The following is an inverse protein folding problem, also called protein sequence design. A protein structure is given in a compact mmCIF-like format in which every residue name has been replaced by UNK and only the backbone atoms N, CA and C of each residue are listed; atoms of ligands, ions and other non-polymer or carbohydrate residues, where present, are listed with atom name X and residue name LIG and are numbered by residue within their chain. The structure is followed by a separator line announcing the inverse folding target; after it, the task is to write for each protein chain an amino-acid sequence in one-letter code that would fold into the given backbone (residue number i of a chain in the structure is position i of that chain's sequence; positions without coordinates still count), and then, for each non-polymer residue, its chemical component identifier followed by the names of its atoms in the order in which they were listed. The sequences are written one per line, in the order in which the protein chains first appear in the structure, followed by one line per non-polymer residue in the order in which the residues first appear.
data_IF_778838050040
#
_entry.id   IF_778838050040
#
_cell.length_a   1.000
_cell.length_b   1.000
_cell.length_c   1.000
_cell.angle_alpha   90.00
_cell.angle_beta   90.00
_cell.angle_gamma   90.00
#
_symmetry.space_group_name_H-M   'P 1'
#
loop_
_entity.id
_entity.type
_entity.pdbx_description
1 polymer ?
#
# COMPACT_ATOMS: atom_id res chain seq x y z
N UNK A 1 8.62 2.10 6.79
CA UNK A 1 7.71 1.61 7.90
C UNK A 1 8.14 0.23 7.77
N UNK A 2 8.14 -0.55 8.95
CA UNK A 2 7.65 -2.10 9.35
C UNK A 2 6.05 -2.01 9.29
N UNK A 3 5.63 -2.88 8.25
CA UNK A 3 4.62 -3.24 8.22
C UNK A 3 4.30 -4.91 8.13
N UNK A 4 3.32 -5.13 9.24
CA UNK A 4 2.72 -6.26 9.78
C UNK A 4 1.32 -6.85 9.26
N UNK A 5 0.80 -8.45 9.31
CA UNK A 5 -0.36 -8.75 9.18
C UNK A 5 -0.53 -8.48 7.29
N UNK A 6 0.84 -9.37 6.40
CA UNK A 6 0.73 -9.13 5.12
C UNK A 6 -0.26 -10.34 4.52
N UNK A 7 0.08 -11.62 5.77
CA UNK A 7 -1.25 -12.38 5.21
C UNK A 7 -2.70 -11.64 5.11
N UNK A 8 -2.91 -10.93 5.72
CA UNK A 8 -4.66 -9.99 5.58
C UNK A 8 -4.31 -9.46 4.20
N UNK A 9 -3.15 -9.45 3.25
CA UNK A 9 -3.20 -9.06 1.83
C UNK A 9 -3.50 -10.18 1.21
N UNK A 10 -2.82 -11.15 1.49
CA UNK A 10 -2.44 -12.61 0.78
C UNK A 10 -4.07 -12.95 0.66
N UNK A 11 -4.63 -13.24 2.06
CA UNK A 11 -5.78 -14.02 1.94
C UNK A 11 -7.16 -13.30 1.11
N UNK A 12 -7.36 -12.10 1.12
CA UNK A 12 -8.04 -11.34 0.53
C UNK A 12 -7.59 -11.43 -1.23
N UNK A 13 -6.72 -11.40 -1.99
CA UNK A 13 -6.49 -11.49 -3.29
C UNK A 13 -6.48 -13.15 -3.69
N UNK A 14 -5.93 -13.76 -3.27
CA UNK A 14 -5.73 -15.23 -3.06
C UNK A 14 -6.83 -16.27 -3.13
N UNK A 15 -7.59 -16.17 -1.80
CA UNK A 15 -8.78 -16.76 -1.69
C UNK A 15 -9.91 -16.54 -2.17
N UNK A 16 -9.96 -14.93 -2.69
CA UNK A 16 -11.07 -14.55 -3.60
C UNK A 16 -10.84 -14.26 -5.39
N UNK A 17 -11.61 -14.94 -5.70
CA UNK A 17 -10.78 -14.63 -7.39
C UNK A 17 -11.43 -13.56 -7.61
N UNK A 18 -12.50 -13.03 -7.63
CA UNK A 18 -13.07 -11.37 -7.49
C UNK A 18 -12.54 -10.73 -7.28
N UNK A 19 -11.45 -10.67 -6.27
CA UNK A 19 -10.47 -9.40 -5.66
C UNK A 19 -9.11 -9.79 -6.42
N UNK A 20 -8.42 -10.06 -7.23
CA UNK A 20 -7.59 -10.28 -8.26
C UNK A 20 -6.64 -8.77 -8.76
N UNK A 21 -8.33 -7.81 -9.04
CA UNK A 21 -7.62 -6.63 -9.43
C UNK A 21 -7.03 -5.96 -8.27
N UNK A 22 -7.19 -6.52 -6.79
CA UNK A 22 -6.56 -5.69 -5.69
C UNK A 22 -5.17 -5.70 -5.63
N UNK A 23 -4.39 -6.86 -6.02
CA UNK A 23 -3.57 -7.60 -5.66
C UNK A 23 -2.25 -6.25 -6.16
N UNK A 24 -1.94 -6.08 -7.59
CA UNK A 24 -1.29 -4.92 -8.24
C UNK A 24 -1.17 -3.44 -7.37
N UNK A 25 -2.48 -3.11 -6.99
CA UNK A 25 -2.70 -1.57 -6.06
C UNK A 25 -2.19 -1.97 -4.63
N UNK A 26 -2.47 -2.76 -4.24
CA UNK A 26 -1.98 -3.42 -3.05
C UNK A 26 -0.22 -3.36 -2.17
N UNK A 27 0.00 -4.22 -3.98
CA UNK A 27 1.54 -4.30 -3.59
C UNK A 27 2.67 -2.68 -4.13
N UNK A 28 1.58 -1.97 -4.31
CA UNK A 28 2.33 -0.81 -5.00
C UNK A 28 2.03 0.04 -3.47
N UNK A 29 0.79 -0.22 -2.69
CA UNK A 29 0.69 0.58 -1.40
C UNK A 29 1.70 0.19 -0.46
N UNK A 30 1.90 -1.56 -0.20
CA UNK A 30 3.23 -1.58 0.41
C UNK A 30 4.25 -1.35 0.02
N UNK A 31 4.91 -1.56 -0.87
CA UNK A 31 5.90 -0.82 -1.71
C UNK A 31 6.57 0.26 -1.20
N UNK A 32 5.23 1.31 -1.17
CA UNK A 32 5.72 2.78 -0.93
C UNK A 32 5.49 2.67 1.07
N UNK A 33 4.87 2.54 1.52
CA UNK A 33 4.88 2.35 2.90
C UNK A 33 6.22 1.48 3.62
N UNK A 34 6.83 0.62 2.57
CA UNK A 34 7.69 -0.25 3.81
C UNK A 34 8.91 1.11 3.60
N UNK A 35 9.36 2.01 2.47
CA UNK A 35 10.03 3.11 2.26
C UNK A 35 10.06 4.30 3.08
N UNK A 36 8.57 4.47 3.73
CA UNK A 36 8.05 5.77 4.46
C UNK A 36 8.68 5.69 6.11
N UNK A 37 8.75 6.73 6.03
CA UNK A 37 8.87 6.98 8.01
C UNK A 37 8.17 8.47 8.06
N UNK A 38 7.10 7.54 8.74
CA UNK A 38 5.94 8.20 9.11
C UNK A 38 6.11 8.50 10.72
N UNK A 39 6.22 9.73 11.62
CA UNK A 39 6.57 9.84 12.46
C UNK A 39 4.68 10.68 12.58
N UNK A 40 4.27 10.64 12.42
CA UNK A 40 2.73 11.57 12.55
C UNK A 40 1.93 11.14 11.13
N UNK A 41 0.25 10.90 12.05
CA UNK A 41 -0.81 11.31 10.54
C UNK A 41 -0.79 12.45 9.62
N UNK A 42 0.03 13.54 9.94
CA UNK A 42 0.33 14.35 9.22
C UNK A 42 1.05 13.94 7.54
N UNK A 43 2.16 13.42 8.18
CA UNK A 43 2.93 12.86 7.05
C UNK A 43 2.30 11.63 5.91
N UNK A 44 1.57 10.90 7.02
CA UNK A 44 0.96 10.01 6.20
C UNK A 44 -0.31 10.40 5.04
N UNK A 45 -0.86 12.28 5.59
CA UNK A 45 -2.14 12.47 4.93
C UNK A 45 -1.22 13.29 3.78
N UNK A 46 0.08 13.59 3.96
CA UNK A 46 0.87 14.52 2.62
C UNK A 46 1.14 13.46 1.91
N UNK A 47 1.28 12.28 2.43
CA UNK A 47 2.13 11.03 1.15
C UNK A 47 0.68 10.92 0.46
N UNK A 48 -0.37 10.63 1.30
CA UNK A 48 -1.78 9.86 0.88
C UNK A 48 -2.76 11.20 0.71
N UNK A 49 -2.50 12.16 0.10
CA UNK A 49 -3.91 13.21 0.36
C UNK A 49 -5.56 12.62 0.49
N UNK A 50 -5.61 10.90 -0.13
CA UNK A 50 -6.81 10.96 -0.03
C UNK A 50 -7.03 9.95 1.16
N UNK A 51 -6.23 9.58 2.24
CA UNK A 51 -6.09 8.73 3.21
C UNK A 51 -7.04 9.26 4.39
N UNK A 52 -8.11 8.03 4.74
CA UNK A 52 -8.95 9.48 6.08
C UNK A 52 -7.73 8.98 7.28
N UNK A 53 -7.70 9.88 7.87
CA UNK A 53 -7.17 9.61 9.64
C UNK A 53 -7.70 9.54 10.34
N UNK A 54 -8.15 8.48 11.43
CA UNK A 54 -9.05 8.29 12.51
C UNK A 54 -8.60 8.27 13.91
N UNK A 55 -9.03 8.21 14.51
CA UNK A 55 -8.67 8.24 16.41
C UNK A 55 -7.58 7.45 16.24
N UNK A 56 -6.78 7.17 17.14
CA UNK A 56 -5.90 6.01 17.52
C UNK A 56 -4.74 5.60 17.03
N UNK A 57 -4.56 6.49 15.84
CA UNK A 57 -3.43 6.17 15.05
C UNK A 57 -4.23 5.38 13.53
N UNK A 58 -5.51 4.94 13.56
CA UNK A 58 -6.27 4.43 12.54
C UNK A 58 -6.03 5.61 11.07
N UNK A 59 -5.68 4.34 10.39
CA UNK A 59 -5.76 5.06 8.85
C UNK A 59 -6.42 4.29 7.62
N UNK A 60 -7.20 4.85 7.12
CA UNK A 60 -8.11 3.58 6.02
C UNK A 60 -7.55 4.55 4.52
N UNK A 61 -6.75 3.71 3.98
CA UNK A 61 -6.13 4.02 2.84
C UNK A 61 -7.29 3.49 1.50
N UNK A 62 -7.32 4.56 0.47
CA UNK A 62 -8.01 4.32 -0.55
C UNK A 62 -6.97 3.08 -1.79
N UNK A 63 -7.77 2.43 -2.33
CA UNK A 63 -6.73 1.35 -3.20
C UNK A 63 -7.59 1.00 -3.96
N UNK A 64 -6.70 1.04 -5.21
CA UNK A 64 -7.18 0.21 -6.53
C UNK A 64 -8.34 1.78 -7.14
N UNK A 65 -7.64 2.78 -7.18
CA UNK A 65 -9.03 4.30 -7.45
C UNK A 65 -9.75 4.25 -6.69
N UNK A 66 -10.11 3.58 -5.44
CA UNK A 66 -11.17 4.27 -4.62
C UNK A 66 -12.11 2.53 -4.40
N UNK A 67 -11.72 1.57 -5.46
CA UNK A 67 -12.58 0.48 -5.51
C UNK A 67 -12.77 -0.18 -3.85
N UNK A 68 -11.38 -0.11 -2.86
CA UNK A 68 -10.81 -0.71 -1.88
C UNK A 68 -10.75 0.13 -0.65
N UNK A 69 -10.64 -0.64 0.63
CA UNK A 69 -10.31 -0.08 2.03
C UNK A 69 -9.43 -1.07 2.45
N UNK A 70 -8.13 0.01 2.88
CA UNK A 70 -7.23 -0.80 2.94
C UNK A 70 -7.26 0.25 4.95
N UNK A 71 -7.59 -0.72 5.69
CA UNK A 71 -7.77 0.09 7.24
C UNK A 71 -6.18 -0.74 7.97
N UNK A 72 -5.67 0.41 7.97
CA UNK A 72 -4.35 -0.15 9.31
C UNK A 72 -3.95 1.01 10.66
N UNK A 73 -3.77 0.43 11.55
CA UNK A 73 -3.41 0.68 12.58
C UNK A 73 -1.53 1.12 12.67
N UNK A 74 -1.38 2.41 12.57
CA UNK A 74 0.10 3.09 12.98
C UNK A 74 0.65 3.38 14.17
N UNK A 75 0.98 2.75 14.57
CA UNK A 75 2.02 3.06 15.66
C UNK A 75 2.98 4.03 15.02
N UNK A 76 3.10 4.94 14.82
CA UNK A 76 3.92 6.35 14.43
C UNK A 76 5.76 6.05 15.90
N UNK A 77 5.90 6.05 17.15
CA UNK A 77 6.62 5.72 18.03
C UNK A 77 7.83 4.25 17.11
N UNK A 78 7.22 3.55 16.83
CA UNK A 78 7.87 2.18 16.90
C UNK A 78 7.53 2.24 14.99
N UNK A 79 7.28 3.14 14.25
CA UNK A 79 7.25 3.08 12.90
C UNK A 79 6.30 2.11 12.26
N UNK A 80 5.47 1.36 12.68
CA UNK A 80 4.68 0.19 12.40
C UNK A 80 3.66 0.32 11.81
N UNK A 81 3.16 -0.23 10.79
CA UNK A 81 1.70 0.00 10.50
C UNK A 81 1.22 -1.53 10.40
N UNK A 82 0.37 -2.14 10.97
CA UNK A 82 -0.53 -3.12 10.96
C UNK A 82 -1.64 -3.50 10.10
N UNK A 83 -1.92 -3.92 9.15
CA UNK A 83 -2.74 -4.15 8.28
C UNK A 83 -3.85 -4.96 8.92
N UNK A 84 -5.06 -4.21 9.17
CA UNK A 84 -6.27 -4.76 10.14
C UNK A 84 -7.17 -5.76 9.35
N UNK A 85 -7.54 -4.62 7.64
CA UNK A 85 -8.57 -5.31 6.84
C UNK A 85 -8.44 -4.50 5.66
N UNK A 86 -8.66 -5.21 4.63
CA UNK A 86 -8.86 -4.59 2.93
C UNK A 86 -10.46 -5.47 2.92
N UNK A 87 -11.04 -4.44 2.00
CA UNK A 87 -12.50 -4.90 1.21
C UNK A 87 -12.91 -3.36 0.61
N UNK A 88 -14.48 -3.74 0.39
CA UNK A 88 -15.09 -2.68 0.16
C UNK A 88 -15.51 -1.76 0.97
N UNK A 89 -15.94 -0.74 0.42
CA UNK A 89 -16.68 0.15 1.23
C UNK A 89 -17.53 -0.45 2.05
N UNK A 90 -18.94 -1.31 1.43
CA UNK A 90 -19.76 -2.06 2.39
C UNK A 90 -19.02 -2.61 3.54
N UNK A 91 -18.16 -3.21 3.07
CA UNK A 91 -17.08 -4.58 3.81
C UNK A 91 -16.98 -3.33 5.36
N UNK A 92 -15.93 -2.30 4.90
CA UNK A 92 -15.44 -1.30 5.94
C UNK A 92 -16.71 -0.70 7.01
N UNK A 93 -17.66 -0.36 6.39
CA UNK A 93 -18.46 -0.22 7.19
C UNK A 93 -18.84 -0.88 8.34
N UNK A 94 -18.70 -2.13 7.96
CA UNK A 94 -19.85 -3.18 8.96
C UNK A 94 -18.10 -3.47 10.00
N UNK A 95 -17.21 -3.50 9.86
CA UNK A 95 -15.86 -4.06 10.49
C UNK A 95 -15.83 -2.78 11.36
N UNK A 96 -15.70 -1.72 10.66
CA UNK A 96 -15.81 -0.58 11.87
C UNK A 96 -17.06 -0.19 12.71
N UNK A 97 -18.57 -0.80 12.27
CA UNK A 97 -19.43 -0.87 13.23
C UNK A 97 -19.03 -1.81 14.68
N UNK A 98 -18.35 -3.14 13.79
CA UNK A 98 -17.98 -4.26 15.29
C UNK A 98 -16.86 -4.36 15.60
N UNK A 99 -16.08 -3.73 15.11
CA UNK A 99 -14.43 -3.44 15.55
C UNK A 99 -14.75 -2.32 17.24
N UNK A 100 -15.24 -1.69 16.98
CA UNK A 100 -15.70 -0.62 18.16
C UNK A 100 -16.11 -1.68 19.25
N UNK A 101 -16.40 -2.78 19.50
CA UNK A 101 -16.61 -3.73 20.97
C UNK A 101 -16.02 -4.67 20.59
N UNK A 102 -15.14 -4.93 20.31
CA UNK A 102 -13.68 -6.11 20.22
C UNK A 102 -12.46 -5.68 19.64
N UNK A 103 -11.77 -5.66 20.53
CA UNK A 103 -10.23 -5.25 20.51
C UNK A 103 -9.13 -6.48 20.80
N UNK A 104 -8.12 -6.69 19.91
CA UNK A 104 -7.52 -7.85 20.10
C UNK A 104 -6.10 -7.35 20.86
N UNK A 105 -5.42 -8.59 21.70
CA UNK A 105 -4.30 -7.92 22.09
C UNK A 105 -3.46 -7.22 21.30
N UNK A 106 -2.71 -7.77 20.14
CA UNK A 106 -1.52 -7.11 19.14
C UNK A 106 -2.50 -5.18 18.86
N UNK A 107 -3.77 -5.02 19.18
CA UNK A 107 -4.69 -3.65 18.91
C UNK A 107 -4.07 -2.90 20.23
N UNK A 108 -4.31 -3.61 21.48
CA UNK A 108 -4.01 -2.99 22.39
C UNK A 108 -2.52 -2.69 22.25
N UNK A 109 -1.71 -3.53 22.12
CA UNK A 109 -0.12 -3.51 22.44
C UNK A 109 0.03 -2.15 21.17
N UNK A 110 -0.74 -1.86 19.53
CA UNK A 110 0.03 -1.07 19.44
C UNK A 110 -0.25 0.69 19.58
N UNK A 111 -0.98 0.82 20.75
CA UNK A 111 -1.16 2.08 21.23
C UNK A 111 -0.37 1.94 22.54
N UNK A 112 0.65 1.39 23.01
CA UNK A 112 1.70 1.16 23.46
C UNK A 112 2.46 2.60 22.76
N UNK A 113 3.06 2.92 24.12
CA UNK A 113 4.14 3.86 24.60
C UNK A 113 5.48 3.26 24.18
N UNK A 114 6.52 4.19 23.92
CA UNK A 114 8.13 4.13 23.64
C UNK A 114 8.41 3.64 25.43
N UNK A 115 9.45 2.85 25.73
CA UNK A 115 9.91 2.68 27.05
C UNK A 115 9.11 2.37 27.79
N UNK A 116 7.96 1.68 28.05
CA UNK A 116 7.10 0.64 28.79
C UNK A 116 7.13 -0.91 28.54
N UNK A 117 7.03 -1.33 29.48
CA UNK A 117 6.97 -3.13 29.20
C UNK A 117 5.90 -3.96 28.30
N UNK A 118 5.01 -2.78 27.97
CA UNK A 118 3.94 -3.41 26.82
C UNK A 118 5.54 -3.10 25.44
N UNK A 119 5.66 -1.66 25.07
CA UNK A 119 6.61 -1.00 24.56
C UNK A 119 7.18 -2.15 23.85
N UNK A 120 8.30 -2.85 24.63
CA UNK A 120 9.55 -3.58 24.85
C UNK A 120 8.84 -5.15 24.16
N UNK A 121 7.63 -5.44 24.83
CA UNK A 121 6.98 -6.93 24.41
C UNK A 121 6.72 -6.60 22.90
N UNK A 122 5.94 -5.26 22.30
CA UNK A 122 5.51 -4.74 21.56
C UNK A 122 6.48 -5.00 20.10
N UNK A 123 7.81 -4.13 20.59
CA UNK A 123 8.94 -4.58 19.67
C UNK A 123 9.08 -5.69 19.48
N UNK A 124 9.73 -6.57 20.03
CA UNK A 124 9.73 -8.25 20.00
C UNK A 124 8.98 -8.67 19.02
N UNK A 125 7.56 -8.70 20.04
CA UNK A 125 6.78 -9.16 18.61
C UNK A 125 6.36 -9.02 17.15
N UNK A 126 6.78 -7.80 16.81
CA UNK A 126 6.31 -7.12 15.78
C UNK A 126 7.90 -7.66 15.05
N UNK A 127 8.97 -7.99 15.77
CA UNK A 127 10.13 -8.16 14.65
C UNK A 127 9.98 -9.72 14.94
N UNK A 128 9.46 -10.76 15.58
CA UNK A 128 9.13 -12.39 15.18
C UNK A 128 8.05 -12.22 14.17
N UNK A 129 6.90 -11.71 14.32
CA UNK A 129 6.17 -11.24 13.30
C UNK A 129 6.49 -11.19 11.67
N UNK A 130 7.29 -10.08 11.36
CA UNK A 130 8.04 -9.49 10.31
C UNK A 130 8.78 -10.64 9.69
N UNK A 131 9.83 -11.66 10.88
CA UNK A 131 10.79 -12.72 10.36
C UNK A 131 9.79 -13.54 9.88
N UNK A 132 8.53 -14.19 10.77
CA UNK A 132 7.75 -14.91 10.20
C UNK A 132 7.26 -14.52 8.92
N UNK A 133 6.51 -13.43 8.65
CA UNK A 133 5.86 -13.17 7.51
C UNK A 133 7.03 -13.00 5.91
N UNK A 134 8.35 -12.63 6.22
CA UNK A 134 9.42 -12.89 5.05
C UNK A 134 9.07 -13.47 4.95
N UNK A 135 9.44 -14.82 5.44
CA UNK A 135 9.36 -15.90 5.03
C UNK A 135 8.15 -16.88 3.96
N UNK A 136 6.42 -16.71 4.89
CA UNK A 136 5.72 -17.29 4.59
C UNK A 136 4.79 -16.47 3.87
N UNK A 137 4.43 -15.31 3.81
CA UNK A 137 3.76 -13.86 2.90
C UNK A 137 4.38 -13.54 2.46
N UNK A 138 5.80 -13.85 1.35
CA UNK A 138 6.64 -13.10 0.43
C UNK A 138 5.64 -11.92 -0.48
N UNK A 139 6.06 -10.82 -0.22
CA UNK A 139 5.17 -9.71 -1.48
C UNK A 139 6.30 -9.47 -2.15
N UNK A 140 5.72 -9.27 -3.45
CA UNK A 140 6.39 -9.06 -5.00
C UNK A 140 6.07 -7.65 -5.20
N UNK A 141 7.30 -7.19 -6.37
CA UNK A 141 6.65 -5.56 -7.02
C UNK A 141 5.40 -5.63 -7.58
N UNK A 142 4.99 -4.35 -7.47
CA UNK A 142 3.81 -3.85 -8.37
C UNK A 142 4.52 -4.16 -10.10
N UNK A 143 3.65 -4.33 -10.76
CA UNK A 143 3.78 -4.48 -12.42
C UNK A 143 3.61 -2.52 -12.83
N UNK A 144 4.87 -2.48 -13.93
CA UNK A 144 4.61 -0.86 -14.31
C UNK A 144 3.71 0.09 -14.23
N UNK A 145 2.25 -0.50 -14.90
CA UNK A 145 1.33 0.13 -14.66
C UNK A 145 0.85 0.66 -13.87
N UNK A 146 0.14 -0.36 -12.59
CA UNK A 146 0.02 0.03 -11.24
C UNK A 146 0.93 0.33 -10.28
N UNK A 147 1.98 0.55 -10.73
CA UNK A 147 3.49 1.43 -10.09
C UNK A 147 3.40 2.74 -10.36
N UNK A 148 2.94 3.53 -11.78
CA UNK A 148 2.26 3.85 -12.61
C UNK A 148 1.05 4.75 -11.85
N UNK A 149 0.22 4.18 -11.93
CA UNK A 149 -1.41 4.37 -11.52
C UNK A 149 -1.31 5.00 -9.67
N UNK A 150 -0.24 4.24 -9.13
CA UNK A 150 -0.32 4.79 -7.56
C UNK A 150 0.43 6.12 -7.46
N UNK A 151 1.30 5.96 -8.14
CA UNK A 151 1.81 7.63 -8.04
C UNK A 151 1.08 8.33 -8.63
N UNK A 152 0.70 8.35 -10.20
CA UNK A 152 -0.90 9.54 -10.18
C UNK A 152 -1.73 10.05 -9.02
N UNK A 153 -2.51 8.68 -8.24
CA UNK A 153 -3.30 9.09 -7.77
C UNK A 153 -2.68 9.36 -6.23
N UNK A 154 -1.79 9.08 -6.03
CA UNK A 154 -1.06 9.89 -4.89
C UNK A 154 -0.28 10.86 -4.48
N UNK A 155 0.13 11.74 -5.81
CA UNK A 155 0.53 12.99 -6.57
C UNK A 155 0.00 14.13 -6.61
N UNK A 156 -1.74 13.34 -7.06
CA UNK A 156 -2.96 13.93 -8.45
C UNK A 156 -2.65 13.91 -9.61
N UNK A 157 -1.51 13.59 -10.13
CA UNK A 157 -1.15 13.43 -11.50
C UNK A 157 -2.08 13.95 -12.38
N UNK A 158 -2.39 13.75 -13.47
CA UNK A 158 -3.11 13.63 -14.83
C UNK A 158 -2.44 13.18 -15.92
N UNK A 159 -2.84 12.67 -16.90
CA UNK A 159 -2.30 11.56 -17.76
C UNK A 159 -1.40 13.00 -18.94
N UNK A 160 -1.51 14.33 -18.62
CA UNK A 160 -0.81 15.28 -19.23
C UNK A 160 0.37 15.38 -18.77
N UNK A 161 1.05 15.18 -17.20
CA UNK A 161 1.81 15.55 -16.55
C UNK A 161 2.78 14.35 -16.76
N UNK A 162 2.13 13.07 -16.98
CA UNK A 162 3.44 11.94 -17.69
C UNK A 162 3.54 12.29 -19.38
N UNK A 163 3.50 13.39 -19.79
CA UNK A 163 3.76 13.07 -21.05
C UNK A 163 5.46 13.42 -21.34
N UNK A 164 5.79 14.71 -20.23
CA UNK A 164 7.30 14.72 -20.65
C UNK A 164 8.15 13.10 -20.31
N UNK A 165 7.47 12.34 -19.53
CA UNK A 165 7.91 10.97 -19.49
C UNK A 165 8.14 9.98 -20.22
N UNK A 166 6.53 9.85 -20.67
CA UNK A 166 6.24 8.76 -21.56
C UNK A 166 5.91 9.22 -22.85
N UNK A 167 5.33 10.23 -23.61
CA UNK A 167 5.64 10.54 -24.82
C UNK A 167 3.74 11.21 -25.08
N UNK A 168 3.58 11.36 -25.87
CA UNK A 168 1.97 12.19 -25.94
C UNK A 168 0.63 11.47 -25.62
N UNK A 169 -0.46 11.83 -25.02
CA UNK A 169 -1.53 11.42 -24.33
C UNK A 169 -1.97 10.25 -24.76
N UNK A 170 -1.52 9.79 -26.38
CA UNK A 170 -2.40 8.43 -26.81
C UNK A 170 -1.25 7.79 -26.27
N UNK A 171 -0.32 7.90 -26.30
CA UNK A 171 1.24 6.62 -25.90
C UNK A 171 0.92 6.40 -24.49
N UNK A 172 0.59 7.71 -23.61
CA UNK A 172 0.05 7.47 -22.04
C UNK A 172 -0.93 6.82 -21.97
N UNK A 173 -2.00 6.67 -22.87
CA UNK A 173 -3.07 5.54 -22.48
C UNK A 173 -3.16 4.29 -23.34
N UNK A 174 -2.44 4.26 -23.73
CA UNK A 174 -1.92 3.33 -24.46
C UNK A 174 -1.20 1.92 -23.23
N UNK A 175 -0.18 2.95 -22.66
CA UNK A 175 0.70 2.54 -21.79
C UNK A 175 0.31 1.75 -20.37
N UNK A 176 -1.02 3.08 -19.77
CA UNK A 176 -1.73 2.37 -19.03
C UNK A 176 -2.64 2.01 -18.81
N UNK A 177 -3.26 1.65 -19.98
CA UNK A 177 -4.37 0.31 -20.37
C UNK A 177 -3.46 -1.12 -21.13
N UNK A 178 -2.07 -1.07 -20.39
CA UNK A 178 -1.38 -2.55 -20.85
C UNK A 178 -1.61 -2.78 -22.24
N UNK A 179 -1.78 -1.82 -23.25
CA UNK A 179 -1.79 -1.80 -24.47
C UNK A 179 -0.29 -2.34 -25.18
N UNK A 180 0.51 -1.18 -24.35
CA UNK A 180 1.83 -1.37 -24.66
C UNK A 180 3.09 -1.20 -23.99
N UNK A 181 4.58 -1.67 -23.84
CA UNK A 181 5.37 -1.96 -22.96
C UNK A 181 6.09 -0.59 -22.83
N UNK A 182 6.50 0.15 -21.82
CA UNK A 182 7.43 0.53 -21.69
C UNK A 182 9.06 0.46 -22.30
N UNK A 183 9.37 1.13 -22.83
CA UNK A 183 10.76 1.25 -23.20
C UNK A 183 12.00 1.75 -22.27
N UNK A 184 12.99 1.33 -22.26
CA UNK A 184 14.05 1.85 -21.69
C UNK A 184 13.88 3.20 -21.17
N UNK A 185 14.11 4.02 -22.11
CA UNK A 185 14.14 5.33 -21.99
C UNK A 185 12.94 6.09 -21.04
N UNK A 186 11.75 5.65 -21.19
CA UNK A 186 10.47 5.89 -20.31
C UNK A 186 10.44 5.38 -18.99
N UNK A 187 11.29 4.04 -18.92
CA UNK A 187 11.40 3.53 -17.66
C UNK A 187 12.37 4.50 -16.69
N UNK A 188 13.61 4.91 -17.56
CA UNK A 188 14.76 5.97 -16.77
C UNK A 188 14.02 7.21 -16.46
N UNK A 189 13.06 7.91 -17.15
CA UNK A 189 12.41 9.34 -17.18
C UNK A 189 11.16 9.01 -15.93
N UNK A 190 10.57 7.82 -15.83
CA UNK A 190 9.54 7.85 -14.84
C UNK A 190 10.52 7.29 -13.38
N UNK A 191 11.62 6.85 -13.48
CA UNK A 191 12.33 6.25 -12.59
C UNK A 191 12.81 7.54 -11.93
N UNK A 192 13.53 8.39 -12.73
CA UNK A 192 14.01 9.47 -12.13
C UNK A 192 12.52 10.92 -11.70
N UNK A 193 11.13 10.80 -12.54
CA UNK A 193 10.77 11.94 -12.93
C UNK A 193 9.88 11.72 -10.94
N UNK A 194 9.14 10.30 -11.17
CA UNK A 194 7.96 9.95 -10.20
C UNK A 194 9.35 9.40 -8.98
N UNK A 195 9.99 8.80 -9.14
CA UNK A 195 10.84 8.00 -7.98
C UNK A 195 10.64 6.53 -7.96
N UNK A 196 10.12 6.07 -8.88
CA UNK A 196 9.38 4.34 -9.13
C UNK A 196 10.81 4.29 -9.17
N UNK A 197 11.33 2.71 -8.00
CA UNK A 197 11.86 1.69 -8.48
C UNK A 197 12.35 1.23 -9.97
N UNK A 198 13.70 1.37 -10.33
CA UNK A 198 13.73 0.31 -11.98
C UNK A 198 13.26 -0.82 -11.80
N UNK A 199 13.71 -1.40 -10.73
CA UNK A 199 13.02 -2.86 -10.90
C UNK A 199 11.64 -3.28 -10.79
N UNK A 200 10.64 -2.44 -10.25
CA UNK A 200 9.55 -2.31 -10.34
C UNK A 200 8.86 -1.80 -12.44
N UNK A 201 9.67 -1.18 -12.70
CA UNK A 201 9.53 -0.83 -14.03
C UNK A 201 9.94 -1.50 -15.34
N UNK A 202 10.44 -2.90 -14.72
CA UNK A 202 11.52 -3.65 -15.87
C UNK A 202 10.71 -4.93 -15.78
N UNK A 203 9.28 -4.70 -14.99
CA UNK A 203 8.27 -6.23 -15.42
C UNK A 203 8.16 -6.85 -16.69
N UNK A 204 8.75 -7.93 -17.06
CA UNK A 204 7.56 -8.14 -18.43
C UNK A 204 6.44 -7.94 -18.06
N UNK A 205 5.41 -7.55 -19.08
CA UNK A 205 4.16 -7.57 -19.12
C UNK A 205 3.68 -9.13 -19.36
N UNK A 206 2.95 -8.85 -17.99
CA UNK A 206 2.04 -10.33 -17.71
C UNK A 206 0.76 -10.17 -18.77
N UNK A 207 1.02 -11.73 -19.47
CA UNK A 207 -0.61 -11.64 -20.42
C UNK A 207 -1.43 -12.15 -19.41
N UNK A 208 -2.24 -10.72 -18.92
CA UNK A 208 -4.09 -11.42 -18.31
C UNK A 208 -4.43 -11.78 -19.39
N UNK A 209 -4.40 -13.40 -19.88
CA UNK A 209 -4.85 -14.28 -20.65
C UNK A 209 -6.17 -14.34 -20.01
#
# INVERSE_FOLDING_TARGET
MRIIALSTLKTFWEENPEYQDAKEPTLAWYRHALHADWNSPAEVKRDFRNADILKDGRVVFNIAGNKYRLVAWINYAYRVAYIRFIGTHTQCDKIDADCNSALNEIESLMMAGPDTPEGEKLDVIITLIEAYEARHFPMDLPDPVEAIKFEMERKGLTVKDLEPMIGKSNRVYEILNRKRSLTLKMIWKLHQGLGIPAESLIKPPQSHA
#
